data_IF_745384865343
#
_entry.id   IF_745384865343
#
_cell.length_a   1.000
_cell.length_b   1.000
_cell.length_c   1.000
_cell.angle_alpha   90.00
_cell.angle_beta   90.00
_cell.angle_gamma   90.00
#
_symmetry.space_group_name_H-M   'P 1'
#
loop_
_entity.id
_entity.type
_entity.pdbx_description
1 polymer ?
#
# COMPACT_ATOMS: atom_id res chain seq x y z
N UNK A 1 -23.17 -29.56 1.75
CA UNK A 1 -22.66 -30.29 3.39
C UNK A 1 -21.21 -31.80 2.53
N UNK A 2 -21.45 -32.07 1.66
CA UNK A 2 -20.68 -33.26 0.93
C UNK A 2 -18.87 -32.33 1.07
N UNK A 3 -18.75 -30.99 0.56
CA UNK A 3 -17.49 -29.89 0.05
C UNK A 3 -16.67 -29.78 1.09
N UNK A 4 -17.75 -29.43 2.33
CA UNK A 4 -17.40 -28.96 4.09
C UNK A 4 -17.08 -30.63 4.73
N UNK A 5 -17.59 -31.41 4.77
CA UNK A 5 -16.88 -32.54 4.99
C UNK A 5 -15.21 -32.92 4.51
N UNK A 6 -15.54 -32.83 2.81
CA UNK A 6 -14.42 -33.19 2.24
C UNK A 6 -12.89 -32.49 2.66
N UNK A 7 -13.20 -31.08 2.95
CA UNK A 7 -11.95 -30.54 3.07
C UNK A 7 -11.89 -30.27 5.13
N UNK A 8 -12.47 -30.59 5.75
CA UNK A 8 -12.36 -31.13 7.00
C UNK A 8 -11.39 -32.66 7.06
N UNK A 9 -11.76 -33.36 6.24
CA UNK A 9 -11.03 -35.02 6.13
C UNK A 9 -9.94 -34.51 5.52
N UNK A 10 -9.70 -33.67 4.69
CA UNK A 10 -8.58 -33.19 4.00
C UNK A 10 -7.36 -32.81 4.67
N UNK A 11 -8.17 -31.37 5.21
CA UNK A 11 -7.24 -30.74 6.33
C UNK A 11 -6.74 -31.60 7.68
N UNK A 12 -7.17 -32.23 8.24
CA UNK A 12 -7.09 -33.54 9.34
C UNK A 12 -6.45 -34.32 8.89
N UNK A 13 -6.70 -35.20 7.68
CA UNK A 13 -5.66 -35.79 7.23
C UNK A 13 -4.15 -35.60 7.02
N UNK A 14 -3.95 -34.03 6.07
CA UNK A 14 -2.73 -32.47 5.73
C UNK A 14 -2.16 -32.34 7.41
N UNK A 15 -2.90 -32.60 8.50
CA UNK A 15 -1.95 -32.65 9.52
C UNK A 15 -1.93 -33.84 10.30
N UNK A 16 -2.40 -34.78 10.27
CA UNK A 16 -2.18 -36.24 10.47
C UNK A 16 -0.47 -36.44 9.64
N UNK A 17 -0.58 -36.33 8.42
CA UNK A 17 0.80 -36.41 7.46
C UNK A 17 1.56 -35.62 7.88
N UNK A 18 1.42 -34.15 8.22
CA UNK A 18 2.22 -33.25 8.43
C UNK A 18 3.13 -33.93 10.48
N UNK A 19 2.15 -34.32 11.23
CA UNK A 19 3.12 -34.51 12.33
C UNK A 19 3.87 -35.88 12.16
N UNK A 20 3.20 -36.54 11.35
CA UNK A 20 3.93 -37.94 11.16
C UNK A 20 5.71 -37.92 10.94
N UNK A 21 5.25 -36.58 9.50
CA UNK A 21 6.59 -36.30 8.77
C UNK A 21 7.66 -35.88 9.56
N UNK A 22 7.14 -35.10 10.72
CA UNK A 22 7.90 -34.16 11.95
C UNK A 22 8.28 -35.53 12.76
N UNK A 23 7.64 -35.97 13.15
CA UNK A 23 8.24 -37.84 14.19
C UNK A 23 9.38 -38.02 13.02
N UNK A 24 8.92 -38.44 12.12
CA UNK A 24 10.22 -39.28 11.53
C UNK A 24 11.51 -38.32 11.20
N UNK A 25 11.36 -36.83 11.02
CA UNK A 25 12.50 -35.53 11.05
C UNK A 25 12.88 -35.52 12.13
N UNK A 26 12.55 -35.91 13.41
CA UNK A 26 12.86 -35.64 14.92
C UNK A 26 13.47 -37.03 15.11
N UNK A 27 13.20 -38.33 14.55
CA UNK A 27 13.97 -39.24 14.95
C UNK A 27 14.80 -40.31 13.93
N UNK A 28 15.38 -39.11 13.10
CA UNK A 28 16.14 -39.35 12.03
C UNK A 28 17.50 -38.76 12.94
N UNK A 29 18.91 -39.70 13.24
CA UNK A 29 19.96 -39.52 13.28
C UNK A 29 19.89 -37.95 12.78
N UNK A 30 20.89 -37.09 13.25
CA UNK A 30 21.07 -35.41 13.02
C UNK A 30 22.23 -35.87 11.92
N UNK A 31 21.69 -35.55 10.73
CA UNK A 31 22.85 -35.43 9.37
C UNK A 31 23.38 -34.33 9.40
N UNK A 32 24.61 -33.99 8.93
CA UNK A 32 25.28 -32.99 8.30
C UNK A 32 24.32 -32.31 7.80
N UNK A 33 23.42 -32.60 6.70
CA UNK A 33 22.29 -31.52 5.89
C UNK A 33 21.50 -31.23 6.66
N UNK A 34 20.89 -32.04 7.73
CA UNK A 34 20.02 -31.59 8.44
C UNK A 34 20.05 -30.42 9.41
N UNK A 35 21.12 -30.04 9.98
CA UNK A 35 22.28 -29.50 11.02
C UNK A 35 22.46 -28.10 9.70
N UNK A 36 22.51 -28.23 9.28
CA UNK A 36 23.09 -27.03 7.96
C UNK A 36 21.69 -26.59 7.42
N UNK A 37 20.56 -27.44 7.41
CA UNK A 37 19.48 -26.81 6.87
C UNK A 37 18.45 -25.66 8.26
N UNK A 38 18.42 -26.90 9.33
CA UNK A 38 18.33 -25.83 10.24
C UNK A 38 19.10 -24.94 10.72
N UNK A 39 20.16 -24.59 11.11
CA UNK A 39 21.38 -23.47 10.87
C UNK A 39 21.22 -22.32 9.81
N UNK A 40 20.53 -22.94 9.01
CA UNK A 40 20.58 -21.46 8.09
C UNK A 40 18.94 -20.80 7.96
N UNK A 41 17.73 -22.01 8.72
CA UNK A 41 16.49 -21.48 8.94
C UNK A 41 16.25 -20.65 10.09
N UNK A 42 17.33 -21.40 11.19
CA UNK A 42 17.50 -19.82 12.08
C UNK A 42 18.37 -18.83 11.40
N UNK A 43 19.45 -19.05 11.40
CA UNK A 43 20.17 -17.65 10.72
C UNK A 43 19.25 -16.61 9.75
N UNK A 44 18.38 -17.03 9.09
CA UNK A 44 17.34 -16.43 8.05
C UNK A 44 16.00 -15.85 8.62
N UNK A 45 15.82 -16.69 9.83
CA UNK A 45 14.71 -16.04 10.36
C UNK A 45 14.92 -14.93 11.38
N UNK A 46 16.45 -14.93 11.73
CA UNK A 46 17.22 -13.41 12.57
C UNK A 46 17.43 -12.24 11.42
N UNK A 47 18.48 -13.13 10.87
CA UNK A 47 19.06 -11.81 9.51
C UNK A 47 17.92 -10.97 9.07
N UNK A 48 16.68 -11.82 8.25
CA UNK A 48 16.06 -10.63 7.79
C UNK A 48 15.64 -9.98 8.17
N UNK A 49 14.39 -10.19 9.28
CA UNK A 49 14.15 -9.33 10.35
C UNK A 49 14.91 -7.95 10.68
N UNK A 50 15.92 -8.50 10.88
CA UNK A 50 16.92 -7.48 11.34
C UNK A 50 17.47 -6.49 10.37
N UNK A 51 17.95 -7.05 9.10
CA UNK A 51 18.38 -5.99 7.87
C UNK A 51 16.70 -5.51 7.67
N UNK A 52 15.95 -5.79 7.34
CA UNK A 52 14.47 -4.73 7.43
C UNK A 52 14.25 -3.97 8.77
N UNK A 53 14.54 -4.42 9.62
CA UNK A 53 14.16 -3.30 10.67
C UNK A 53 15.45 -1.88 10.53
N UNK A 54 16.53 -2.54 10.23
CA UNK A 54 18.08 -1.35 9.98
C UNK A 54 17.71 -0.65 8.79
N UNK A 55 17.02 -1.12 8.09
CA UNK A 55 16.49 -0.56 6.74
C UNK A 55 15.48 -0.06 6.96
N UNK A 56 14.58 -0.11 7.70
CA UNK A 56 13.05 1.21 8.26
C UNK A 56 13.81 2.29 9.26
N UNK A 57 14.92 1.70 9.87
CA UNK A 57 15.24 2.87 10.68
C UNK A 57 16.00 3.54 10.22
N UNK A 58 17.24 3.21 9.21
CA UNK A 58 17.71 3.71 8.24
C UNK A 58 16.89 4.93 7.54
N UNK A 59 16.32 4.49 7.00
CA UNK A 59 14.86 5.40 6.06
C UNK A 59 14.43 6.57 7.14
N UNK A 60 14.01 6.40 8.25
CA UNK A 60 13.69 7.24 9.22
C UNK A 60 14.68 8.14 9.80
N UNK A 61 15.43 8.08 9.93
CA UNK A 61 16.72 8.68 10.17
C UNK A 61 17.00 9.83 9.08
N UNK A 62 17.12 9.56 7.90
CA UNK A 62 16.92 9.99 6.64
C UNK A 62 15.95 10.67 6.36
N UNK A 63 14.75 10.95 6.58
CA UNK A 63 13.49 11.25 6.80
C UNK A 63 13.74 12.40 7.60
N UNK A 64 13.75 11.94 8.93
CA UNK A 64 14.17 13.03 10.13
C UNK A 64 15.20 14.21 9.45
N UNK A 65 16.02 13.71 9.20
CA UNK A 65 17.09 14.88 8.68
C UNK A 65 16.65 15.87 7.56
N UNK A 66 16.25 14.71 6.75
CA UNK A 66 15.43 15.70 5.46
C UNK A 66 14.21 16.54 5.66
N UNK A 67 13.65 16.30 6.92
CA UNK A 67 12.32 16.69 7.91
C UNK A 67 13.03 18.53 8.44
N UNK A 68 14.03 18.10 8.94
CA UNK A 68 14.82 18.74 9.49
C UNK A 68 15.25 20.28 9.12
N UNK A 69 15.51 20.15 8.10
CA UNK A 69 16.02 20.78 6.70
C UNK A 69 14.95 21.53 5.95
N UNK A 70 13.97 20.89 5.81
CA UNK A 70 12.56 21.02 5.48
C UNK A 70 12.21 22.11 6.39
N UNK A 71 12.22 22.36 7.45
CA UNK A 71 11.23 23.07 8.60
C UNK A 71 11.35 24.65 8.03
N UNK A 72 12.12 25.01 6.94
CA UNK A 72 12.61 26.52 6.59
C UNK A 72 12.31 26.27 4.98
N UNK A 73 10.52 25.85 4.75
CA UNK A 73 10.30 26.65 3.64
C UNK A 73 8.74 26.52 3.61
N UNK A 74 8.50 27.66 4.29
CA UNK A 74 6.91 28.30 4.01
C UNK A 74 7.35 29.25 3.21
N UNK A 75 7.28 29.22 1.57
CA UNK A 75 6.57 29.97 1.02
C UNK A 75 5.15 29.27 -0.06
N UNK A 76 3.75 29.26 0.19
CA UNK A 76 2.73 29.38 -1.29
C UNK A 76 2.98 28.19 -2.03
N UNK A 77 2.74 26.96 -2.16
CA UNK A 77 3.17 25.68 -2.93
C UNK A 77 2.39 26.05 -4.35
N UNK A 78 3.22 27.35 -4.87
CA UNK A 78 2.79 27.41 -6.44
C UNK A 78 3.04 25.47 -7.14
N UNK A 79 2.43 25.22 -7.17
CA UNK A 79 1.78 23.38 -7.51
C UNK A 79 1.74 23.32 -9.52
N UNK A 80 3.17 24.30 -9.35
CA UNK A 80 3.03 24.38 -11.26
C UNK A 80 3.46 23.21 -12.05
N UNK A 81 3.88 22.22 -11.41
CA UNK A 81 5.26 21.24 -12.13
C UNK A 81 4.87 19.88 -11.18
N UNK A 82 4.94 19.06 -12.32
CA UNK A 82 4.27 17.27 -11.66
C UNK A 82 6.07 16.82 -11.37
N UNK A 83 6.05 16.09 -10.69
CA UNK A 83 7.58 15.14 -10.82
C UNK A 83 8.27 14.84 -11.95
N UNK A 84 7.35 14.91 -13.11
CA UNK A 84 8.13 14.66 -14.24
C UNK A 84 8.40 16.11 -15.22
N UNK A 85 8.35 17.50 -14.35
CA UNK A 85 8.45 18.38 -15.50
C UNK A 85 7.38 19.29 -15.97
N UNK A 86 6.21 18.29 -16.02
CA UNK A 86 4.69 18.85 -16.48
C UNK A 86 4.65 19.80 -16.00
N UNK A 87 3.48 20.67 -16.88
CA UNK A 87 2.78 22.50 -15.86
C UNK A 87 2.15 21.70 -15.96
N UNK A 88 1.43 22.14 -14.27
CA UNK A 88 0.16 21.85 -14.22
C UNK A 88 -0.90 23.00 -14.46
N UNK A 89 -1.96 22.91 -15.55
CA UNK A 89 -3.27 23.96 -15.74
C UNK A 89 -4.05 23.66 -15.24
N UNK A 90 -4.82 24.20 -14.56
CA UNK A 90 -6.16 24.09 -13.68
C UNK A 90 -6.17 23.93 -12.31
N UNK A 91 -7.20 24.76 -11.89
CA UNK A 91 -8.01 25.05 -9.97
C UNK A 91 -7.02 25.35 -9.16
N UNK A 92 -7.41 26.00 -8.33
CA UNK A 92 -6.60 25.99 -6.90
C UNK A 92 -6.64 24.73 -6.08
N UNK A 93 -6.32 24.41 -5.46
CA UNK A 93 -5.50 23.02 -5.03
C UNK A 93 -6.72 22.83 -3.67
N UNK A 94 -7.05 23.92 -3.13
CA UNK A 94 -8.59 23.74 -2.20
C UNK A 94 -9.45 22.69 -2.61
N UNK A 95 -9.55 23.54 -4.11
CA UNK A 95 -10.96 22.74 -4.93
C UNK A 95 -10.50 21.36 -5.33
N UNK A 96 -9.95 20.89 -5.55
CA UNK A 96 -9.10 19.89 -6.24
C UNK A 96 -9.36 18.79 -4.49
N UNK A 97 -8.80 19.70 -3.69
CA UNK A 97 -9.02 18.47 -2.61
C UNK A 97 -10.32 18.01 -1.64
N UNK A 98 -10.71 19.03 -2.43
CA UNK A 98 -12.51 18.95 -1.73
C UNK A 98 -13.36 18.11 -2.78
N UNK A 99 -12.73 17.08 -3.97
CA UNK A 99 -13.22 16.72 -5.29
C UNK A 99 -13.17 15.33 -4.73
N UNK A 100 -14.57 14.40 -4.82
CA UNK A 100 -15.11 13.01 -4.64
C UNK A 100 -13.90 12.50 -5.85
N UNK A 101 -13.75 12.71 -6.60
CA UNK A 101 -13.25 12.45 -8.04
C UNK A 101 -12.50 13.53 -8.70
N UNK A 102 -11.13 13.13 -8.75
CA UNK A 102 -10.33 13.94 -9.76
C UNK A 102 -10.37 13.29 -11.42
N UNK A 103 -10.97 14.38 -12.67
CA UNK A 103 -10.50 13.96 -13.97
C UNK A 103 -9.21 14.62 -14.05
N UNK A 104 -8.17 13.87 -14.67
CA UNK A 104 -6.46 14.08 -15.10
C UNK A 104 -6.83 14.22 -16.36
N UNK A 105 -6.59 15.07 -17.35
CA UNK A 105 -6.38 14.82 -18.66
C UNK A 105 -4.60 15.23 -19.05
N UNK A 106 -4.69 14.50 -19.61
CA UNK A 106 -2.92 14.90 -20.21
C UNK A 106 -3.58 15.94 -21.82
N UNK A 107 -2.94 16.50 -21.83
CA UNK A 107 -2.55 17.61 -23.50
C UNK A 107 -1.33 17.71 -23.24
N UNK A 108 -0.67 16.99 -24.17
CA UNK A 108 0.88 16.64 -24.68
C UNK A 108 1.55 16.88 -23.23
N UNK A 109 2.66 17.68 -23.11
CA UNK A 109 3.08 17.67 -21.88
C UNK A 109 2.87 19.13 -20.98
N UNK A 110 1.13 19.17 -20.85
CA UNK A 110 0.57 19.85 -20.05
C UNK A 110 -0.70 19.02 -19.39
N UNK A 111 -0.73 18.79 -18.13
CA UNK A 111 -1.48 17.84 -17.26
C UNK A 111 -2.70 18.75 -16.42
N UNK A 112 -3.52 18.95 -17.14
CA UNK A 112 -5.21 19.47 -16.31
C UNK A 112 -5.87 18.50 -15.82
N UNK A 113 -6.07 19.18 -14.23
CA UNK A 113 -6.46 18.54 -13.30
C UNK A 113 -8.05 19.28 -13.29
N UNK A 114 -9.14 18.68 -13.14
CA UNK A 114 -10.94 18.81 -12.81
C UNK A 114 -11.69 17.79 -11.83
N UNK A 115 -12.20 18.60 -11.07
CA UNK A 115 -13.19 17.68 -10.69
C UNK A 115 -14.22 17.48 -11.39
N UNK A 116 -14.29 15.94 -11.61
CA UNK A 116 -15.43 15.23 -12.35
C UNK A 116 -16.83 15.79 -11.94
N UNK A 117 -17.67 15.99 -13.26
CA UNK A 117 -19.09 17.06 -13.34
C UNK A 117 -19.95 16.63 -12.32
N UNK A 118 -19.88 15.76 -11.47
CA UNK A 118 -20.64 14.76 -10.68
C UNK A 118 -21.16 15.64 -9.08
N UNK A 119 -19.97 16.31 -8.82
CA UNK A 119 -19.45 17.36 -7.76
C UNK A 119 -19.71 18.63 -7.93
N UNK A 120 -19.48 19.44 -8.90
CA UNK A 120 -20.51 20.38 -9.18
C UNK A 120 -22.18 20.63 -9.30
N UNK A 121 -22.72 19.50 -9.63
CA UNK A 121 -23.85 19.25 -9.87
C UNK A 121 -24.93 19.28 -8.60
N UNK A 122 -24.27 18.55 -7.55
CA UNK A 122 -24.70 18.25 -6.21
C UNK A 122 -25.04 19.49 -5.29
N UNK A 123 -24.46 20.35 -5.22
CA UNK A 123 -24.88 21.63 -4.94
C UNK A 123 -26.27 22.97 -5.49
N UNK A 124 -26.35 22.45 -6.33
CA UNK A 124 -27.42 23.32 -7.89
C UNK A 124 -28.77 22.77 -8.11
N UNK A 125 -29.21 21.64 -7.18
CA UNK A 125 -30.56 21.03 -7.58
C UNK A 125 -31.20 20.58 -5.93
N UNK A 126 -31.81 21.66 -5.38
CA UNK A 126 -32.89 21.48 -4.91
C UNK A 126 -34.03 22.28 -6.04
N UNK A 127 -35.19 21.32 -6.38
CA UNK A 127 -35.87 21.89 -7.39
C UNK A 127 -37.55 21.91 -6.16
N UNK A 128 -37.42 23.48 -6.69
CA UNK A 128 -38.55 23.99 -6.11
C UNK A 128 -38.88 25.06 -7.21
N UNK A 129 -39.62 24.35 -8.44
CA UNK A 129 -40.52 24.97 -9.24
C UNK A 129 -42.17 24.47 -9.13
N UNK A 130 -42.68 24.83 -8.00
CA UNK A 130 -43.87 24.95 -8.57
C UNK A 130 -44.39 26.10 -8.82
N UNK A 131 -44.75 26.36 -10.12
CA UNK A 131 -45.81 27.06 -10.12
C UNK A 131 -46.10 28.56 -10.58
N UNK A 132 -46.22 28.88 -11.90
CA UNK A 132 -46.78 30.64 -12.20
C UNK A 132 -47.18 30.14 -13.29
N UNK A 133 -48.51 29.56 -13.45
CA UNK A 133 -49.66 29.99 -14.50
C UNK A 133 -50.71 30.28 -13.65
#
# INVERSE_FOLDING_TARGET
>A
MIRRIAHILFAGASWILFVNYWILVLGQPMSSGLRAALGFIVISLVLVPLLVYLWILHNLRLARQKRRRRTRRDPGEDFREDFLGRSLAGSDLRTLQAARELIIELEGERKRYRPAAGDAAWGRLSPGSEEAR
#
